data_IF_718351809404
#
_entry.id   IF_718351809404
#
_cell.length_a   1.000
_cell.length_b   1.000
_cell.length_c   1.000
_cell.angle_alpha   90.00
_cell.angle_beta   90.00
_cell.angle_gamma   90.00
#
_symmetry.space_group_name_H-M   'P 1'
#
loop_
_entity.id
_entity.type
_entity.pdbx_description
1 polymer ?
#
# COMPACT_ATOMS: atom_id res chain seq x y z
N UNK A 1 24.27 1.29 -11.51
CA UNK A 1 23.17 1.34 -11.85
C UNK A 1 21.99 1.10 -10.37
N UNK A 2 22.59 0.39 -9.51
CA UNK A 2 21.40 0.74 -8.28
C UNK A 2 21.42 2.28 -8.02
N UNK A 3 22.99 2.19 -7.26
CA UNK A 3 22.96 4.05 -6.92
C UNK A 3 22.99 5.20 -7.97
N UNK A 4 22.53 4.85 -9.13
CA UNK A 4 22.22 6.07 -10.27
C UNK A 4 20.71 6.04 -9.72
N UNK A 5 19.78 5.16 -9.89
CA UNK A 5 18.46 5.35 -9.56
C UNK A 5 17.93 6.17 -8.06
N UNK A 6 18.76 5.54 -7.08
CA UNK A 6 18.99 5.91 -5.94
C UNK A 6 18.91 7.37 -5.73
N UNK A 7 19.90 7.87 -6.56
CA UNK A 7 20.24 9.35 -6.23
C UNK A 7 19.01 10.27 -7.16
N UNK A 8 18.84 10.13 -8.39
CA UNK A 8 17.61 10.25 -8.99
C UNK A 8 16.52 10.32 -8.52
N UNK A 9 15.91 9.37 -7.87
CA UNK A 9 14.70 9.32 -6.84
C UNK A 9 15.30 10.44 -5.54
N UNK A 10 16.18 10.42 -4.93
CA UNK A 10 16.81 11.14 -3.94
C UNK A 10 16.65 12.68 -4.35
N UNK A 11 17.19 12.70 -5.51
CA UNK A 11 16.92 14.32 -6.05
C UNK A 11 15.76 14.97 -6.19
N UNK A 12 14.41 13.99 -7.07
CA UNK A 12 13.75 14.13 -7.22
C UNK A 12 12.55 14.56 -5.81
N UNK A 13 12.66 13.66 -5.01
CA UNK A 13 12.30 14.13 -3.99
C UNK A 13 12.63 15.78 -3.20
N UNK A 14 13.82 15.80 -3.43
CA UNK A 14 14.35 17.10 -2.79
C UNK A 14 13.94 18.22 -3.59
N UNK A 15 13.73 18.03 -4.31
CA UNK A 15 13.55 18.91 -6.18
C UNK A 15 11.44 19.33 -5.09
N UNK A 16 11.25 18.65 -5.07
CA UNK A 16 9.56 18.49 -4.98
C UNK A 16 9.45 19.22 -3.40
N UNK A 17 10.33 18.64 -2.22
CA UNK A 17 10.28 19.39 -1.12
C UNK A 17 10.72 21.28 -1.15
N UNK A 18 11.41 21.65 -1.80
CA UNK A 18 12.19 22.68 -1.73
C UNK A 18 10.99 23.78 -1.57
N UNK A 19 10.07 24.11 -2.46
CA UNK A 19 8.91 25.03 -2.65
C UNK A 19 8.57 25.18 -1.19
N UNK A 20 8.82 23.64 -0.13
CA UNK A 20 7.37 23.78 0.71
C UNK A 20 8.58 24.20 2.14
N UNK A 21 9.57 23.50 2.17
CA UNK A 21 10.91 24.48 2.91
C UNK A 21 10.86 25.44 3.01
N UNK A 22 11.29 26.26 1.88
CA UNK A 22 11.19 27.92 1.12
C UNK A 22 9.70 28.58 2.27
N UNK A 23 8.60 28.03 1.73
CA UNK A 23 7.62 28.21 2.77
C UNK A 23 7.58 28.40 3.91
N UNK A 24 8.53 27.67 4.91
CA UNK A 24 8.67 27.59 6.11
C UNK A 24 7.13 26.39 6.24
N UNK A 25 6.87 25.45 5.67
CA UNK A 25 5.62 24.52 6.17
C UNK A 25 6.70 23.15 6.42
N UNK A 26 7.43 23.26 6.10
CA UNK A 26 8.59 22.27 6.43
C UNK A 26 9.72 22.43 6.78
N UNK A 27 10.61 22.32 8.10
CA UNK A 27 11.63 22.78 8.62
C UNK A 27 13.01 22.20 8.06
N UNK A 28 12.57 21.01 7.12
CA UNK A 28 13.57 20.20 5.95
C UNK A 28 13.24 19.43 5.39
N UNK A 29 13.88 19.21 3.77
CA UNK A 29 13.50 17.98 3.45
C UNK A 29 13.27 16.80 3.49
N UNK A 30 14.11 16.42 4.90
CA UNK A 30 14.03 15.28 5.53
C UNK A 30 12.61 14.88 6.03
N UNK A 31 12.07 15.99 6.90
CA UNK A 31 10.83 16.09 7.87
C UNK A 31 9.67 16.24 6.29
N UNK A 32 9.78 16.99 5.01
CA UNK A 32 8.78 16.25 4.36
C UNK A 32 8.82 15.29 3.76
N UNK A 33 9.93 14.45 3.19
CA UNK A 33 9.97 12.90 2.97
C UNK A 33 9.55 11.84 3.83
N UNK A 34 10.02 12.31 5.15
CA UNK A 34 9.76 10.85 6.11
C UNK A 34 7.89 11.29 6.48
N UNK A 35 7.59 12.33 6.09
CA UNK A 35 5.50 12.82 6.60
C UNK A 35 5.07 12.13 5.30
N UNK A 36 5.13 12.48 4.12
CA UNK A 36 4.94 11.92 3.10
C UNK A 36 5.15 10.36 3.08
N UNK A 37 5.75 9.80 3.36
CA UNK A 37 6.14 8.30 3.61
C UNK A 37 5.43 7.79 4.38
N UNK A 38 5.31 8.55 5.69
CA UNK A 38 4.01 7.37 6.66
C UNK A 38 3.14 7.98 6.19
N UNK A 39 2.40 9.05 5.87
CA UNK A 39 1.35 9.06 4.74
C UNK A 39 0.57 7.89 3.87
N UNK A 40 2.07 8.16 2.96
CA UNK A 40 1.78 6.83 2.38
C UNK A 40 1.71 5.03 2.23
N UNK A 41 2.23 5.19 3.31
CA UNK A 41 2.00 3.98 3.98
C UNK A 41 0.89 3.70 5.08
N UNK A 42 0.49 4.46 5.77
CA UNK A 42 -0.73 4.52 6.40
C UNK A 42 -2.33 4.63 5.88
N UNK A 43 -1.65 5.44 4.00
CA UNK A 43 -3.00 4.98 3.13
C UNK A 43 -3.16 3.70 2.62
N UNK A 44 -2.01 3.25 2.38
CA UNK A 44 -1.59 1.91 1.91
C UNK A 44 -2.28 0.70 2.84
N UNK A 45 -2.11 0.76 4.50
CA UNK A 45 -2.38 -0.17 4.93
C UNK A 45 -4.26 0.22 5.41
N UNK A 46 -4.78 1.22 5.46
CA UNK A 46 -6.30 1.35 5.06
C UNK A 46 -7.09 0.78 4.00
N UNK A 47 -5.92 1.38 2.81
CA UNK A 47 -6.78 0.54 1.77
C UNK A 47 -6.80 -0.81 1.58
N UNK A 48 -6.05 -1.74 1.99
CA UNK A 48 -6.01 -3.36 2.91
C UNK A 48 -6.71 -3.47 3.28
N UNK A 49 -6.90 -2.40 4.12
CA UNK A 49 -7.99 -2.96 5.35
C UNK A 49 -9.36 -2.92 4.61
N UNK A 50 -9.85 -1.43 3.88
CA UNK A 50 -10.98 -1.98 3.61
C UNK A 50 -11.17 -2.77 2.69
N UNK A 51 -10.20 -3.47 1.78
CA UNK A 51 -10.84 -4.26 0.96
C UNK A 51 -10.95 -5.53 1.65
N UNK A 52 -9.88 -5.76 2.58
CA UNK A 52 -10.17 -7.40 3.57
C UNK A 52 -11.75 -6.88 4.10
N UNK A 53 -11.88 -5.31 4.76
CA UNK A 53 -13.90 -5.96 5.12
C UNK A 53 -14.54 -6.13 4.51
N UNK A 54 -14.24 -5.77 2.87
CA UNK A 54 -15.27 -5.79 2.13
C UNK A 54 -15.35 -7.67 1.63
N UNK A 55 -14.27 -8.15 1.18
CA UNK A 55 -14.33 -9.58 1.41
C UNK A 55 -15.03 -10.00 2.76
N UNK A 56 -14.76 -9.77 3.83
CA UNK A 56 -14.72 -10.39 4.76
C UNK A 56 -16.08 -10.40 4.70
N UNK A 57 -16.96 -9.07 4.51
CA UNK A 57 -18.66 -8.93 4.19
C UNK A 57 -19.17 -9.99 3.13
N UNK A 58 -18.64 -10.00 2.29
CA UNK A 58 -19.01 -10.86 1.19
C UNK A 58 -18.66 -12.66 1.54
N UNK A 59 -17.54 -13.07 1.66
CA UNK A 59 -17.45 -14.75 1.79
C UNK A 59 -17.16 -14.77 3.57
N UNK A 60 -17.22 -14.43 4.20
CA UNK A 60 -17.02 -14.75 6.14
C UNK A 60 -15.73 -14.10 6.24
N UNK A 61 -15.06 -15.88 6.46
CA UNK A 61 -13.53 -14.98 6.63
C UNK A 61 -12.81 -15.93 5.21
N UNK A 62 -11.19 -15.75 5.38
CA UNK A 62 -10.39 -15.99 4.33
C UNK A 62 -10.49 -17.42 4.06
N UNK A 63 -10.09 -18.23 4.82
CA UNK A 63 -10.43 -19.78 5.10
C UNK A 63 -11.85 -20.72 4.80
N UNK A 64 -12.73 -19.86 5.03
CA UNK A 64 -14.40 -20.38 4.79
C UNK A 64 -14.16 -19.83 2.72
N UNK A 65 -13.25 -18.66 2.29
CA UNK A 65 -13.68 -18.52 1.03
C UNK A 65 -12.70 -19.75 0.04
N UNK A 66 -11.41 -19.95 0.85
CA UNK A 66 -10.36 -20.81 0.72
C UNK A 66 -11.32 -22.50 0.05
N UNK A 67 -12.14 -22.38 1.62
CA UNK A 67 -13.15 -23.95 0.92
C UNK A 67 -13.78 -24.04 0.45
N UNK A 68 -14.56 -22.76 0.19
CA UNK A 68 -15.41 -23.10 -0.84
C UNK A 68 -14.93 -22.78 -2.35
N UNK A 69 -13.54 -22.39 -2.61
CA UNK A 69 -13.43 -22.38 -3.97
C UNK A 69 -12.17 -23.83 -4.42
N UNK A 70 -12.56 -24.74 -3.28
CA UNK A 70 -11.68 -26.36 -3.65
C UNK A 70 -12.97 -26.90 -4.15
N UNK A 71 -14.11 -26.69 -4.07
CA UNK A 71 -15.16 -27.19 -4.82
C UNK A 71 -15.61 -26.84 -6.35
N UNK A 72 -14.78 -25.79 -6.88
CA UNK A 72 -14.35 -25.47 -8.02
C UNK A 72 -14.88 -23.68 -8.13
N UNK A 73 -14.50 -22.47 -8.78
CA UNK A 73 -14.63 -21.05 -8.50
C UNK A 73 -14.08 -21.07 -9.98
N UNK A 74 -15.09 -19.66 -10.31
CA UNK A 74 -14.69 -18.59 -11.19
C UNK A 74 -13.71 -17.96 -11.60
N UNK A 75 -13.32 -17.78 -12.54
CA UNK A 75 -12.11 -17.07 -12.75
C UNK A 75 -12.10 -15.70 -11.71
N UNK A 76 -13.33 -14.96 -11.28
CA UNK A 76 -13.32 -14.05 -11.39
C UNK A 76 -13.45 -13.67 -9.39
N UNK A 77 -13.95 -15.34 -8.91
CA UNK A 77 -13.87 -16.03 -7.24
C UNK A 77 -11.84 -16.04 -7.22
N UNK A 78 -10.74 -16.28 -7.96
CA UNK A 78 -10.04 -16.65 -7.86
C UNK A 78 -9.01 -15.38 -7.79
N UNK A 79 -9.65 -14.29 -9.35
CA UNK A 79 -9.11 -13.13 -9.14
C UNK A 79 -9.33 -12.30 -7.59
N UNK A 80 -10.46 -12.76 -6.73
CA UNK A 80 -10.69 -11.58 -5.96
C UNK A 80 -10.19 -12.83 -4.45
N UNK A 81 -10.03 -14.08 -4.58
CA UNK A 81 -9.26 -14.73 -3.45
C UNK A 81 -7.66 -14.35 -3.37
N UNK A 82 -6.76 -14.28 -4.90
CA UNK A 82 -5.56 -13.42 -4.86
C UNK A 82 -5.47 -12.04 -4.41
N UNK A 83 -6.66 -11.16 -4.61
CA UNK A 83 -6.80 -9.70 -3.90
C UNK A 83 -6.54 -9.93 -2.48
N UNK A 84 -7.50 -11.03 -1.71
CA UNK A 84 -7.67 -11.19 -0.62
C UNK A 84 -6.67 -11.65 -0.15
N UNK A 85 -5.60 -12.47 -0.75
CA UNK A 85 -4.47 -12.85 0.05
C UNK A 85 -3.44 -12.02 0.01
N UNK A 86 -2.84 -11.33 -1.17
CA UNK A 86 -2.18 -10.37 -1.12
C UNK A 86 -2.57 -9.19 -0.15
N UNK A 87 -4.11 -8.46 0.06
CA UNK A 87 -4.15 -7.32 1.51
C UNK A 87 -3.52 -8.24 2.58
N UNK A 88 -4.01 -9.19 2.96
CA UNK A 88 -3.60 -10.09 3.78
C UNK A 88 -2.03 -9.79 4.13
N UNK A 89 -1.49 -10.11 3.42
CA UNK A 89 0.08 -10.25 3.35
C UNK A 89 0.76 -9.19 2.99
N UNK A 90 0.39 -7.92 2.85
CA UNK A 90 0.66 -6.38 2.76
C UNK A 90 0.61 -5.91 4.36
N UNK A 91 -0.47 -6.31 4.98
CA UNK A 91 -0.56 -6.00 6.68
C UNK A 91 0.37 -6.91 7.14
N UNK A 92 0.86 -7.90 7.13
CA UNK A 92 2.00 -8.79 7.65
C UNK A 92 3.10 -8.12 8.17
N UNK A 93 3.53 -7.27 7.32
CA UNK A 93 4.54 -6.58 7.12
C UNK A 93 5.15 -6.02 7.96
#
# INVERSE_FOLDING_TARGET
MSSEIENEVLNGLKHAARPLVELGLYDSARDFIRDITKEFINHKIEFYKKQIAAFKKKYGSFETFSKKLEKGASIAEEDEWMDWEAAEDMLKV
#
